data_IF_328597515190
#
_entry.id   IF_328597515190
#
_cell.length_a   1.000
_cell.length_b   1.000
_cell.length_c   1.000
_cell.angle_alpha   90.00
_cell.angle_beta   90.00
_cell.angle_gamma   90.00
#
_symmetry.space_group_name_H-M   'P 1'
#
loop_
_entity.id
_entity.type
_entity.pdbx_description
1 polymer ?
#
# COMPACT_ATOMS: atom_id res chain seq x y z
N UNK A 1 -10.09 6.57 24.35
CA UNK A 1 -10.75 6.56 23.34
C UNK A 1 -10.56 5.87 22.03
N UNK A 2 -10.86 4.71 22.01
CA UNK A 2 -10.83 4.36 20.78
C UNK A 2 -10.97 5.15 19.61
N UNK A 3 -10.11 5.16 18.31
CA UNK A 3 -10.81 5.21 16.82
C UNK A 3 -11.41 4.41 15.92
N UNK A 4 -12.87 4.36 15.84
CA UNK A 4 -12.94 3.01 15.23
C UNK A 4 -12.54 2.35 14.02
N UNK A 5 -12.76 4.12 13.09
CA UNK A 5 -12.89 3.46 12.10
C UNK A 5 -10.92 3.94 11.05
N UNK A 6 -10.52 4.38 11.98
CA UNK A 6 -9.04 4.29 12.03
C UNK A 6 -8.03 3.57 11.90
N UNK A 7 -7.41 3.67 10.58
CA UNK A 7 -6.40 2.03 10.77
C UNK A 7 -4.87 2.99 10.30
N UNK A 8 -4.02 2.72 10.75
CA UNK A 8 -2.56 3.66 10.33
C UNK A 8 -1.78 2.87 9.44
N UNK A 9 -1.40 3.41 8.33
CA UNK A 9 -0.70 2.59 6.88
C UNK A 9 1.27 2.31 7.49
N UNK A 10 1.50 1.49 6.63
CA UNK A 10 2.40 0.45 6.66
C UNK A 10 3.93 1.27 6.51
N UNK A 11 3.94 2.99 5.80
CA UNK A 11 4.79 3.37 4.71
C UNK A 11 5.71 4.38 6.03
N UNK A 12 5.82 3.70 7.39
CA UNK A 12 7.14 4.41 7.88
C UNK A 12 7.30 3.97 9.71
N UNK A 13 8.80 3.54 9.32
CA UNK A 13 9.21 3.06 10.73
C UNK A 13 9.44 1.16 10.54
N UNK A 14 8.82 0.81 11.63
CA UNK A 14 9.09 -0.84 11.62
C UNK A 14 8.44 -1.61 11.10
N UNK A 15 6.66 -0.92 10.62
CA UNK A 15 5.62 -1.61 9.49
C UNK A 15 6.15 -1.24 8.30
N UNK A 16 7.15 -0.54 7.85
CA UNK A 16 7.50 -0.45 6.68
C UNK A 16 8.70 -1.11 6.46
N UNK A 17 9.76 -1.43 7.24
CA UNK A 17 10.21 -2.58 7.33
C UNK A 17 9.99 -3.50 7.20
N UNK A 18 8.66 -4.16 7.86
CA UNK A 18 8.06 -5.51 7.65
C UNK A 18 7.75 -5.81 6.06
N UNK A 19 7.06 -4.54 5.02
CA UNK A 19 6.78 -5.03 3.96
C UNK A 19 8.34 -5.08 3.61
N UNK A 20 8.70 -4.36 3.15
CA UNK A 20 10.46 -4.27 2.72
C UNK A 20 10.81 -6.04 2.82
N UNK A 21 11.14 -6.67 3.79
CA UNK A 21 11.32 -8.19 4.54
C UNK A 21 10.13 -8.85 3.86
N UNK A 22 9.01 -8.47 4.23
CA UNK A 22 8.00 -9.71 3.38
C UNK A 22 8.17 -9.50 1.98
N UNK A 23 8.46 -8.54 0.99
CA UNK A 23 8.46 -8.67 -0.35
C UNK A 23 10.06 -9.44 -1.04
N UNK A 24 10.97 -9.38 -0.03
CA UNK A 24 12.28 -9.80 -0.14
C UNK A 24 11.98 -11.72 0.14
N UNK A 25 11.24 -12.15 0.97
CA UNK A 25 10.64 -13.59 1.24
C UNK A 25 9.47 -13.98 0.23
N UNK A 26 8.75 -12.88 -0.21
CA UNK A 26 7.78 -13.67 -0.92
C UNK A 26 7.97 -13.38 -2.77
N UNK A 27 9.10 -12.64 -3.43
CA UNK A 27 9.48 -12.40 -4.26
C UNK A 27 10.87 -12.70 -4.97
N UNK A 28 11.66 -12.27 -4.24
CA UNK A 28 13.04 -12.13 -4.31
C UNK A 28 13.59 -13.96 -4.16
N UNK A 29 13.79 -14.01 -2.37
CA UNK A 29 14.61 -15.23 -2.10
C UNK A 29 13.72 -16.54 -2.60
N UNK A 30 12.46 -16.73 -3.16
CA UNK A 30 11.93 -18.26 -3.17
C UNK A 30 12.82 -18.47 -4.96
N UNK A 31 13.37 -16.97 -5.77
CA UNK A 31 14.13 -17.63 -6.82
C UNK A 31 15.43 -17.80 -6.75
N UNK A 32 16.13 -17.10 -5.24
CA UNK A 32 17.51 -17.72 -5.12
C UNK A 32 17.37 -18.99 -4.71
N UNK A 33 16.50 -19.63 -3.68
CA UNK A 33 16.25 -20.93 -2.85
C UNK A 33 15.18 -21.57 -3.29
N UNK A 34 15.00 -22.14 -4.51
CA UNK A 34 14.07 -22.80 -4.67
C UNK A 34 13.33 -23.45 -4.01
N UNK A 35 14.30 -24.36 -3.40
CA UNK A 35 14.02 -25.75 -2.05
C UNK A 35 12.99 -25.34 -0.80
N UNK A 36 13.21 -24.13 -0.19
CA UNK A 36 12.25 -23.69 0.21
C UNK A 36 11.67 -22.33 0.40
N UNK A 37 10.92 -22.29 -0.63
CA UNK A 37 9.70 -21.74 -1.11
C UNK A 37 8.71 -21.47 -0.26
N UNK A 38 8.45 -22.58 0.28
CA UNK A 38 7.30 -22.34 1.18
C UNK A 38 7.25 -22.05 2.71
N UNK A 39 8.73 -22.43 3.12
CA UNK A 39 8.84 -21.64 4.07
C UNK A 39 8.92 -20.01 4.36
N UNK A 40 9.67 -19.11 3.03
CA UNK A 40 9.12 -18.50 2.92
C UNK A 40 8.39 -17.13 2.38
N UNK A 41 7.24 -18.54 1.61
CA UNK A 41 5.98 -17.77 1.45
C UNK A 41 5.66 -17.64 3.01
N UNK A 42 5.34 -18.87 3.80
CA UNK A 42 4.52 -18.25 5.11
C UNK A 42 4.94 -17.61 6.07
N UNK A 43 6.42 -16.99 6.11
CA UNK A 43 6.68 -15.94 6.72
C UNK A 43 6.66 -14.70 6.06
N UNK A 44 6.74 -14.67 4.90
CA UNK A 44 6.51 -13.03 3.69
C UNK A 44 5.09 -13.10 4.10
N UNK A 45 4.35 -13.37 3.79
CA UNK A 45 2.97 -13.90 4.23
C UNK A 45 2.82 -13.29 5.38
N UNK A 46 2.86 -13.82 6.85
CA UNK A 46 2.80 -13.16 8.53
C UNK A 46 3.26 -11.89 8.47
N UNK A 47 4.43 -11.52 7.68
CA UNK A 47 5.72 -10.17 7.90
C UNK A 47 4.48 -9.58 6.87
N UNK A 48 3.98 -9.46 5.70
CA UNK A 48 2.82 -8.66 5.21
C UNK A 48 1.57 -8.22 6.32
N UNK A 49 1.09 -9.18 6.76
CA UNK A 49 0.01 -9.24 7.46
C UNK A 49 0.03 -8.39 8.95
N UNK A 50 1.42 -8.65 9.78
CA UNK A 50 1.96 -7.90 10.75
C UNK A 50 2.31 -6.50 10.48
N UNK A 51 2.49 -6.35 9.08
CA UNK A 51 3.01 -4.76 8.63
C UNK A 51 1.65 -3.73 8.79
N UNK A 52 0.67 -4.30 8.21
CA UNK A 52 -0.79 -3.59 8.49
C UNK A 52 -1.45 -2.91 9.90
N UNK A 53 -1.84 -2.00 9.79
CA UNK A 53 -2.33 -1.31 11.04
C UNK A 53 -3.36 -1.73 11.35
N UNK A 54 -4.01 -2.38 12.39
CA UNK A 54 -5.20 -2.56 13.11
C UNK A 54 -6.07 -1.97 13.40
N UNK A 55 -5.46 -0.82 14.07
CA UNK A 55 -6.37 0.23 14.58
C UNK A 55 -5.49 1.92 15.32
N UNK A 56 -6.45 2.57 15.45
CA UNK A 56 -5.82 3.44 16.72
C UNK A 56 -6.53 4.23 17.68
N UNK A 57 -6.07 4.69 18.63
CA UNK A 57 -6.56 5.41 19.86
C UNK A 57 -6.09 6.45 20.51
N UNK A 58 -7.09 6.99 21.45
CA UNK A 58 -6.34 7.67 22.35
C UNK A 58 -6.27 7.64 23.46
N UNK A 59 -4.79 7.03 24.11
CA UNK A 59 -4.72 7.08 25.38
C UNK A 59 -3.58 8.39 26.03
N UNK A 60 -4.66 9.52 26.91
CA UNK A 60 -3.87 10.04 27.81
C UNK A 60 -3.67 11.45 26.51
N UNK A 61 -2.69 12.14 26.48
CA UNK A 61 -2.14 13.09 25.77
C UNK A 61 -1.46 12.51 24.73
N UNK A 62 -1.79 11.54 24.37
CA UNK A 62 -1.37 10.86 22.79
C UNK A 62 -2.06 9.93 21.87
N UNK A 63 -2.00 9.67 20.39
CA UNK A 63 -2.54 9.26 19.78
C UNK A 63 -1.51 7.49 19.78
N UNK A 64 -2.19 6.37 19.86
CA UNK A 64 -1.54 5.11 19.85
C UNK A 64 -1.64 4.48 18.63
N UNK A 65 -0.55 4.39 17.80
CA UNK A 65 -1.16 3.28 16.52
C UNK A 65 -0.49 1.77 16.97
N UNK A 66 -1.87 1.03 16.55
CA UNK A 66 -1.38 -0.38 16.76
C UNK A 66 -1.09 -1.22 15.80
N UNK A 67 0.07 -1.72 15.34
CA UNK A 67 0.65 -2.81 14.14
C UNK A 67 0.69 -4.32 14.95
N UNK A 68 1.15 -4.68 14.54
CA UNK A 68 1.69 -6.37 14.11
C UNK A 68 0.53 -7.14 15.20
N UNK A 69 -0.39 -7.23 14.83
CA UNK A 69 -1.74 -7.44 15.46
C UNK A 69 -2.44 -6.77 16.77
N UNK A 70 -1.80 -5.88 17.09
CA UNK A 70 -2.21 -4.94 18.27
C UNK A 70 -0.97 -5.15 18.90
N UNK A 71 0.02 -5.87 19.20
CA UNK A 71 1.37 -6.36 20.01
C UNK A 71 2.11 -4.69 20.10
N UNK A 72 2.34 -4.65 18.77
CA UNK A 72 3.04 -2.96 18.34
C UNK A 72 2.08 -1.85 18.49
N UNK A 73 2.76 -1.13 19.86
CA UNK A 73 1.97 0.22 20.10
C UNK A 73 2.87 1.22 19.81
N UNK A 74 2.62 2.19 18.77
CA UNK A 74 3.67 3.55 18.78
C UNK A 74 2.78 4.73 18.99
N UNK A 75 3.47 5.15 19.93
CA UNK A 75 2.84 6.44 20.87
C UNK A 75 3.31 7.69 20.20
N UNK A 76 2.47 8.59 19.67
CA UNK A 76 2.74 9.68 19.56
C UNK A 76 1.96 10.58 20.32
N UNK A 77 3.02 11.84 20.89
CA UNK A 77 2.33 13.07 22.14
C UNK A 77 1.83 13.43 21.60
N UNK A 78 0.84 14.51 21.96
CA UNK A 78 -0.04 15.58 21.12
C UNK A 78 1.27 16.54 20.77
N UNK A 79 1.90 17.15 21.70
CA UNK A 79 3.03 18.24 22.15
C UNK A 79 4.39 17.72 21.14
N UNK A 80 4.11 17.04 20.70
CA UNK A 80 5.10 16.25 19.28
C UNK A 80 4.69 16.34 17.82
N UNK A 81 3.54 16.73 17.89
CA UNK A 81 2.56 16.54 16.63
C UNK A 81 2.62 18.44 15.93
N UNK A 82 3.26 18.39 14.86
CA UNK A 82 3.87 19.60 14.05
C UNK A 82 2.32 20.10 13.21
N UNK A 83 1.75 19.07 12.77
CA UNK A 83 1.20 19.36 11.23
C UNK A 83 -0.08 18.23 11.74
N UNK A 84 -1.43 18.59 11.34
CA UNK A 84 -2.20 17.79 10.87
C UNK A 84 -2.84 17.83 9.13
N UNK A 85 -2.80 16.71 8.33
CA UNK A 85 -3.44 17.51 6.89
C UNK A 85 -3.81 16.17 6.55
N UNK A 86 -5.16 16.49 5.65
CA UNK A 86 -5.97 15.61 5.27
C UNK A 86 -5.63 15.59 3.50
N UNK A 87 -5.33 14.57 3.07
CA UNK A 87 -4.89 15.00 1.76
C UNK A 87 -5.30 14.90 1.02
N UNK A 88 -6.92 14.30 1.00
CA UNK A 88 -7.68 14.15 0.13
C UNK A 88 -8.36 15.67 -0.21
N UNK A 89 -7.96 16.13 0.77
CA UNK A 89 -9.02 17.15 0.71
C UNK A 89 -7.86 18.76 0.20
N UNK A 90 -7.04 18.50 -0.34
CA UNK A 90 -6.01 19.61 -1.21
C UNK A 90 -5.66 19.15 -2.27
N UNK A 91 -6.29 20.12 -3.52
CA UNK A 91 -6.13 19.90 -4.68
C UNK A 91 -4.60 19.41 -5.25
N UNK A 92 -3.89 19.58 -4.70
CA UNK A 92 -2.89 18.66 -5.02
C UNK A 92 -1.93 17.86 -4.01
N UNK A 93 -3.32 17.37 -3.19
CA UNK A 93 -2.72 16.24 -2.11
C UNK A 93 -2.17 14.81 -2.77
N UNK A 94 -1.32 14.34 -2.63
CA UNK A 94 -0.43 13.58 -2.79
C UNK A 94 0.55 12.60 -1.98
N UNK A 95 0.34 11.30 -1.79
CA UNK A 95 0.84 10.56 -0.57
C UNK A 95 2.87 10.60 -1.11
N UNK A 96 3.35 10.23 -2.25
CA UNK A 96 4.54 10.72 -2.71
C UNK A 96 5.04 12.09 -2.14
N UNK A 97 4.59 12.64 -1.83
CA UNK A 97 5.10 13.99 -1.08
C UNK A 97 5.62 13.47 -0.16
N UNK A 98 5.00 12.78 0.95
CA UNK A 98 5.38 12.90 2.20
C UNK A 98 6.08 11.13 1.99
N UNK A 99 6.06 9.90 1.79
CA UNK A 99 6.36 8.77 1.58
C UNK A 99 7.02 8.11 0.18
N UNK A 100 8.40 8.92 0.03
CA UNK A 100 9.23 8.48 -1.13
C UNK A 100 9.57 7.37 -1.59
N UNK A 101 10.08 6.91 -0.18
CA UNK A 101 10.47 5.29 0.23
C UNK A 101 9.32 4.19 -0.56
N UNK A 102 8.22 4.11 -0.35
CA UNK A 102 6.93 3.33 -0.48
C UNK A 102 7.64 3.43 -2.26
N UNK A 103 7.27 4.62 -2.62
CA UNK A 103 7.47 4.75 -4.15
C UNK A 103 8.29 4.25 -4.67
N UNK A 104 9.57 4.08 -4.33
CA UNK A 104 10.96 3.54 -4.45
C UNK A 104 10.90 1.53 -4.48
N UNK A 105 10.05 1.64 -3.22
CA UNK A 105 9.70 -0.06 -2.93
C UNK A 105 9.08 -0.37 -4.26
N UNK A 106 8.03 0.31 -4.74
CA UNK A 106 7.57 -0.58 -6.22
C UNK A 106 7.83 0.18 -7.35
N UNK A 107 8.73 0.63 -7.39
CA UNK A 107 9.64 0.69 -8.85
C UNK A 107 10.77 -0.31 -8.70
N UNK A 108 11.30 -0.66 -7.78
CA UNK A 108 12.37 -1.81 -6.97
C UNK A 108 11.30 -2.83 -7.82
N UNK A 109 10.16 -3.01 -7.48
CA UNK A 109 9.45 -4.38 -7.61
C UNK A 109 9.12 -4.40 -9.29
N UNK A 110 8.96 -3.18 -9.72
CA UNK A 110 8.75 -3.62 -11.23
C UNK A 110 9.52 -3.66 -11.97
N UNK A 111 11.00 -3.11 -11.36
CA UNK A 111 12.25 -3.29 -12.34
C UNK A 111 12.70 -5.14 -12.00
N UNK A 112 12.25 -5.44 -10.53
CA UNK A 112 12.64 -6.56 -10.59
C UNK A 112 11.98 -7.58 -11.15
N UNK A 113 10.65 -7.62 -11.47
CA UNK A 113 9.58 -8.06 -12.05
C UNK A 113 9.64 -8.20 -14.00
N UNK A 114 9.93 -7.07 -13.90
CA UNK A 114 10.22 -6.46 -15.65
C UNK A 114 11.77 -7.65 -15.97
N UNK A 115 12.73 -7.44 -14.84
CA UNK A 115 14.20 -8.34 -14.82
C UNK A 115 13.74 -9.72 -15.65
N UNK A 116 13.51 -10.23 -14.29
CA UNK A 116 12.75 -11.71 -14.45
C UNK A 116 11.61 -11.92 -15.98
N UNK A 117 10.90 -11.24 -16.07
CA UNK A 117 9.96 -11.30 -16.61
C UNK A 117 10.75 -11.61 -18.58
N UNK A 118 11.53 -10.44 -18.16
CA UNK A 118 12.64 -10.31 -19.12
C UNK A 118 13.70 -11.81 -19.74
N UNK A 119 13.88 -11.99 -18.81
CA UNK A 119 14.81 -13.77 -18.51
C UNK A 119 14.30 -14.60 -18.14
N UNK A 120 12.85 -14.79 -18.24
CA UNK A 120 12.26 -15.89 -18.26
C UNK A 120 12.42 -16.86 -19.64
N UNK A 121 12.49 -17.41 -19.95
CA UNK A 121 12.21 -18.59 -20.85
C UNK A 121 11.08 -18.56 -21.46
N UNK A 122 10.75 -18.25 -23.43
CA UNK A 122 9.02 -18.56 -23.81
C UNK A 122 9.14 -20.05 -23.59
N UNK A 123 7.76 -20.12 -23.92
CA UNK A 123 6.53 -21.59 -23.66
C UNK A 123 6.97 -22.20 -22.28
N UNK A 124 7.24 -21.18 -20.93
CA UNK A 124 6.90 -21.81 -20.02
C UNK A 124 5.07 -22.30 -19.30
N UNK A 125 4.75 -22.24 -18.51
CA UNK A 125 3.15 -22.56 -17.83
C UNK A 125 3.15 -21.09 -17.46
N UNK A 126 1.98 -20.57 -18.11
CA UNK A 126 1.54 -19.19 -17.94
C UNK A 126 1.53 -18.69 -16.73
N UNK A 127 1.26 -19.13 -15.76
CA UNK A 127 1.44 -19.04 -14.11
C UNK A 127 2.51 -18.44 -13.81
N UNK A 128 3.79 -18.83 -14.09
CA UNK A 128 4.86 -18.00 -14.66
C UNK A 128 4.84 -16.30 -14.48
N UNK A 129 4.32 -16.37 -15.30
CA UNK A 129 4.47 -14.85 -16.15
C UNK A 129 3.41 -14.17 -15.56
N UNK A 130 2.38 -14.55 -15.42
CA UNK A 130 1.10 -14.23 -14.48
C UNK A 130 1.21 -13.43 -13.38
N UNK A 131 2.53 -13.78 -12.15
CA UNK A 131 3.04 -13.42 -11.37
C UNK A 131 3.31 -12.10 -11.38
N UNK A 132 4.54 -12.08 -12.65
CA UNK A 132 6.07 -10.57 -12.63
C UNK A 132 4.90 -9.85 -13.53
N UNK A 133 3.85 -10.10 -14.45
CA UNK A 133 2.73 -9.18 -15.20
C UNK A 133 2.09 -8.48 -13.98
N UNK A 134 1.44 -9.35 -13.32
CA UNK A 134 0.93 -8.84 -12.32
C UNK A 134 1.53 -7.73 -11.23
N UNK A 135 2.74 -8.03 -10.59
CA UNK A 135 3.62 -7.37 -9.98
C UNK A 135 3.76 -5.96 -10.74
N UNK A 136 3.98 -6.07 -12.00
CA UNK A 136 3.94 -5.41 -12.91
C UNK A 136 3.06 -4.12 -12.87
N UNK A 137 2.06 -4.22 -13.22
CA UNK A 137 0.42 -3.85 -13.35
C UNK A 137 -0.31 -3.15 -11.83
N UNK A 138 0.00 -3.94 -10.67
CA UNK A 138 0.02 -3.46 -9.47
C UNK A 138 1.18 -2.28 -9.23
N UNK A 139 1.70 -2.93 -9.15
CA UNK A 139 3.04 -1.65 -8.78
C UNK A 139 2.91 -0.14 -9.75
N UNK A 140 3.08 -0.39 -11.09
CA UNK A 140 2.48 1.16 -11.84
C UNK A 140 1.34 0.90 -11.31
N UNK A 141 0.33 1.13 -11.25
CA UNK A 141 -1.49 1.09 -10.17
C UNK A 141 -0.76 1.91 -8.99
N UNK A 142 -0.06 1.40 -7.99
CA UNK A 142 0.73 2.21 -6.70
C UNK A 142 1.43 3.27 -7.00
N UNK A 143 1.77 3.06 -8.01
CA UNK A 143 2.79 4.75 -7.87
C UNK A 143 1.92 5.57 -8.31
N UNK A 144 0.91 5.03 -9.68
CA UNK A 144 0.17 6.57 -10.18
C UNK A 144 -0.93 7.05 -8.87
N UNK A 145 -1.14 5.94 -8.32
CA UNK A 145 -2.50 5.97 -7.30
C UNK A 145 -1.76 7.15 -6.08
N UNK A 146 -0.41 6.92 -5.82
CA UNK A 146 -0.17 7.77 -5.02
C UNK A 146 0.72 9.17 -5.54
N UNK A 147 1.31 8.90 -6.41
CA UNK A 147 2.03 10.15 -6.99
C UNK A 147 0.88 11.21 -7.85
N UNK A 148 -0.51 10.79 -7.77
CA UNK A 148 -0.98 11.47 -8.69
C UNK A 148 -2.16 12.21 -7.60
N UNK A 149 -2.15 13.27 -7.80
CA UNK A 149 -3.20 13.96 -6.84
C UNK A 149 -4.43 13.11 -6.26
N UNK A 150 -5.42 13.18 -5.25
CA UNK A 150 -6.08 12.53 -5.19
C UNK A 150 -7.89 13.08 -6.01
N UNK A 151 -7.50 14.70 -6.09
CA UNK A 151 -8.72 15.27 -7.01
C UNK A 151 -8.53 14.88 -8.32
N UNK A 152 -7.63 14.05 -9.17
CA UNK A 152 -7.81 13.20 -10.31
C UNK A 152 -8.11 11.62 -10.55
N UNK A 153 -9.01 11.62 -9.88
CA UNK A 153 -9.17 9.66 -9.39
C UNK A 153 -9.37 8.87 -10.56
N UNK A 154 -10.06 10.04 -11.26
CA UNK A 154 -10.82 9.43 -13.24
C UNK A 154 -9.45 9.52 -14.03
N UNK A 155 -8.53 10.31 -13.93
CA UNK A 155 -7.11 10.23 -15.04
C UNK A 155 -6.45 8.40 -14.18
N UNK A 156 -6.50 8.35 -12.85
CA UNK A 156 -5.57 7.08 -12.43
C UNK A 156 -6.50 5.92 -12.69
N UNK A 157 -8.43 6.04 -12.68
CA UNK A 157 -8.48 4.98 -13.39
C UNK A 157 -8.60 4.46 -14.71
N UNK A 158 -8.40 5.64 -15.42
CA UNK A 158 -7.68 5.83 -16.67
C UNK A 158 -6.72 4.61 -17.35
N UNK A 159 -5.58 4.81 -16.09
CA UNK A 159 -4.27 4.66 -16.51
C UNK A 159 -4.31 3.38 -15.82
N UNK A 160 -5.02 2.77 -14.39
CA UNK A 160 -5.18 1.47 -14.30
C UNK A 160 -5.59 0.75 -15.24
N UNK A 161 -7.00 0.82 -15.66
CA UNK A 161 -7.39 -0.06 -16.81
C UNK A 161 -6.37 0.04 -18.44
N UNK A 162 -5.40 0.63 -18.52
CA UNK A 162 -4.66 0.44 -19.61
C UNK A 162 -3.50 -0.34 -19.67
N UNK A 163 -3.07 -0.47 -18.68
CA UNK A 163 -2.54 -1.39 -17.89
C UNK A 163 -2.89 -2.79 -18.39
N UNK A 164 -3.92 -3.24 -18.56
CA UNK A 164 -4.69 -4.33 -18.82
C UNK A 164 -4.17 -4.61 -20.18
N UNK A 165 -4.43 -3.86 -21.34
CA UNK A 165 -4.01 -4.09 -22.65
C UNK A 165 -2.37 -4.25 -22.73
N UNK A 166 -1.65 -3.59 -21.70
CA UNK A 166 0.37 -4.00 -21.95
C UNK A 166 0.45 -4.80 -21.10
N UNK A 167 -0.54 -5.91 -19.91
CA UNK A 167 -0.17 -7.11 -19.95
C UNK A 167 -0.32 -8.06 -20.65
N UNK A 168 -2.00 -8.03 -21.31
CA UNK A 168 -1.95 -8.79 -22.32
C UNK A 168 -1.19 -8.91 -23.54
N UNK A 169 -0.55 -7.96 -23.51
CA UNK A 169 0.53 -8.03 -24.97
C UNK A 169 2.32 -8.10 -24.19
N UNK A 170 2.60 -8.27 -23.17
CA UNK A 170 3.95 -8.81 -22.41
C UNK A 170 3.26 -10.10 -22.31
N UNK A 171 2.23 -10.83 -21.87
CA UNK A 171 1.85 -12.03 -22.18
C UNK A 171 2.20 -12.73 -23.39
N UNK A 172 1.72 -12.52 -24.02
CA UNK A 172 1.32 -12.28 -25.86
C UNK A 172 2.85 -12.67 -26.03
N UNK A 173 3.66 -11.56 -25.97
CA UNK A 173 5.13 -11.99 -25.95
C UNK A 173 6.35 -13.19 -25.78
N UNK A 174 5.44 -14.05 -24.50
CA UNK A 174 6.03 -14.71 -24.19
C UNK A 174 5.62 -15.83 -23.92
N UNK A 175 4.26 -15.95 -24.89
CA UNK A 175 3.63 -17.23 -25.25
C UNK A 175 3.49 -17.49 -26.56
N UNK A 176 3.23 -16.39 -27.11
CA UNK A 176 2.64 -16.62 -28.58
C UNK A 176 1.16 -16.71 -28.93
N UNK A 177 0.85 -16.65 -27.48
CA UNK A 177 -1.12 -17.07 -27.73
C UNK A 177 -1.57 -16.55 -26.49
N UNK A 178 -3.22 -15.79 -27.30
CA UNK A 178 -4.36 -15.60 -25.78
C UNK A 178 -5.23 -16.89 -26.38
N UNK A 179 -5.31 -17.30 -24.72
CA UNK A 179 -6.25 -18.63 -24.19
C UNK A 179 -7.55 -18.02 -23.98
N UNK A 180 -9.31 -18.85 -23.67
CA UNK A 180 -10.06 -18.27 -23.08
C UNK A 180 -9.42 -18.16 -21.73
N UNK A 181 -8.95 -19.07 -20.70
CA UNK A 181 -8.00 -18.82 -19.59
C UNK A 181 -7.60 -17.54 -19.22
N UNK A 182 -6.95 -17.46 -20.31
CA UNK A 182 -6.39 -15.70 -19.93
C UNK A 182 -6.91 -14.70 -19.72
N UNK A 183 -8.35 -14.42 -20.70
CA UNK A 183 -9.18 -14.04 -20.68
C UNK A 183 -9.90 -13.64 -19.29
N UNK A 184 -10.14 -14.96 -18.65
CA UNK A 184 -11.08 -14.88 -17.37
C UNK A 184 -10.01 -13.94 -16.16
N UNK A 185 -8.47 -14.82 -16.28
CA UNK A 185 -7.72 -13.73 -15.59
C UNK A 185 -7.31 -12.68 -15.63
N UNK A 186 -7.77 -11.82 -16.89
CA UNK A 186 -7.49 -10.35 -17.44
C UNK A 186 -8.56 -9.86 -16.71
N UNK A 187 -10.11 -10.28 -16.69
CA UNK A 187 -11.49 -10.10 -16.02
C UNK A 187 -11.27 -9.62 -14.71
N UNK A 188 -10.49 -10.77 -13.95
CA UNK A 188 -10.26 -10.94 -12.61
C UNK A 188 -9.02 -9.84 -12.31
N UNK A 189 -8.45 -9.45 -13.03
CA UNK A 189 -7.67 -8.41 -13.04
C UNK A 189 -8.34 -6.82 -12.97
N UNK A 190 -9.02 -7.08 -13.70
CA UNK A 190 -10.04 -5.39 -14.43
C UNK A 190 -10.84 -5.27 -12.52
N UNK A 191 -11.46 -6.71 -11.94
CA UNK A 191 -12.26 -6.22 -11.05
C UNK A 191 -11.46 -6.22 -9.95
N UNK A 192 -9.93 -6.82 -9.52
CA UNK A 192 -9.34 -6.27 -8.68
C UNK A 192 -8.76 -4.85 -8.72
N UNK A 193 -8.25 -4.61 -9.40
CA UNK A 193 -8.09 -2.82 -10.26
C UNK A 193 -9.46 -1.75 -9.56
N UNK A 194 -10.32 -2.68 -10.07
CA UNK A 194 -11.55 -1.53 -9.78
C UNK A 194 -11.87 -1.62 -7.85
N UNK A 195 -11.62 -2.79 -7.41
CA UNK A 195 -11.73 -2.61 -5.86
C UNK A 195 -11.05 -1.49 -5.56
N UNK A 196 -9.58 -2.36 -5.63
CA UNK A 196 -8.41 -1.08 -5.46
C UNK A 196 -8.44 0.68 -5.54
N UNK A 197 -8.98 0.67 -6.68
CA UNK A 197 -9.16 2.08 -6.68
C UNK A 197 -10.26 2.69 -5.84
N UNK A 198 -11.78 2.05 -5.81
CA UNK A 198 -12.93 2.04 -4.52
C UNK A 198 -12.14 2.60 -3.49
N UNK A 199 -11.27 0.67 -2.77
CA UNK A 199 -10.66 1.26 -1.77
C UNK A 199 -9.63 2.45 -1.20
N UNK A 200 -8.88 2.24 -2.03
CA UNK A 200 -8.11 3.72 -2.27
C UNK A 200 -8.56 4.85 -2.05
N UNK A 201 -10.25 5.31 -3.22
CA UNK A 201 -10.20 6.39 -3.09
C UNK A 201 -11.76 6.83 -2.26
N UNK A 202 -12.08 6.03 -1.90
CA UNK A 202 -13.32 5.35 -0.95
C UNK A 202 -12.67 5.78 0.75
N UNK A 203 -11.82 6.63 1.42
CA UNK A 203 -11.14 6.77 2.34
C UNK A 203 -10.46 8.28 2.17
N UNK A 204 -10.51 8.81 3.69
CA UNK A 204 -9.79 10.10 4.01
C UNK A 204 -8.24 9.16 4.57
N UNK A 205 -7.41 10.09 3.53
CA UNK A 205 -6.10 10.34 4.50
C UNK A 205 -5.92 11.12 5.23
N UNK A 206 -5.40 10.89 6.39
CA UNK A 206 -4.80 11.78 7.37
C UNK A 206 -3.33 12.01 7.80
N UNK A 207 -2.39 12.62 7.02
CA UNK A 207 -1.22 12.76 7.84
C UNK A 207 -1.04 13.62 9.30
N UNK A 208 -0.10 12.48 9.70
CA UNK A 208 0.59 13.54 11.20
C UNK A 208 1.89 13.35 11.03
N UNK A 209 2.12 14.40 11.13
CA UNK A 209 3.68 15.22 11.31
C UNK A 209 4.18 15.55 12.58
N UNK A 210 5.21 15.26 12.69
CA UNK A 210 5.73 14.94 14.13
C UNK A 210 7.18 15.58 13.79
N UNK A 211 8.06 16.10 14.97
CA UNK A 211 9.20 16.50 15.30
C UNK A 211 10.00 15.98 13.87
N UNK A 212 9.92 14.32 14.36
CA UNK A 212 10.74 12.88 13.92
C UNK A 212 10.44 12.59 12.51
N UNK A 213 8.97 12.32 12.64
CA UNK A 213 8.41 10.78 11.82
C UNK A 213 7.07 11.85 11.22
N UNK A 214 6.94 11.29 9.97
CA UNK A 214 5.59 11.29 9.33
C UNK A 214 4.72 9.71 9.25
N UNK A 215 3.52 10.21 10.01
CA UNK A 215 2.41 9.21 9.98
C UNK A 215 1.36 9.39 9.16
N UNK A 216 1.30 8.20 8.64
CA UNK A 216 -0.40 8.08 7.44
C UNK A 216 -1.60 7.06 7.68
N UNK A 217 -2.68 7.82 8.48
CA UNK A 217 -3.89 7.44 8.92
C UNK A 217 -4.83 6.98 7.83
N UNK A 218 -5.68 5.83 7.58
CA UNK A 218 -6.85 5.72 6.84
C UNK A 218 -8.09 5.79 7.68
N UNK A 219 -9.14 6.73 7.10
CA UNK A 219 -10.65 6.46 8.05
C UNK A 219 -11.61 7.26 6.91
N UNK A 220 -12.73 6.48 7.69
CA UNK A 220 -14.20 6.42 7.10
C UNK A 220 -14.30 8.32 7.22
N UNK A 221 -13.87 8.95 7.66
CA UNK A 221 -14.30 10.60 8.08
C UNK A 221 -12.70 11.22 8.57
N UNK A 222 -12.36 12.46 7.85
CA UNK A 222 -11.06 12.99 8.64
C UNK A 222 -11.72 13.34 9.99
N UNK A 223 -12.69 13.93 9.58
CA UNK A 223 -13.58 14.73 11.14
C UNK A 223 -13.50 13.84 12.08
N UNK A 224 -13.43 12.54 12.13
CA UNK A 224 -13.17 11.54 13.09
C UNK A 224 -12.03 11.69 14.26
N UNK A 225 -10.87 12.24 13.75
CA UNK A 225 -9.37 12.44 13.55
C UNK A 225 -9.82 13.67 14.65
N UNK A 226 -10.20 14.68 14.10
CA UNK A 226 -10.55 16.08 14.37
C UNK A 226 -11.22 16.30 15.65
N UNK A 227 -12.12 15.60 15.50
CA UNK A 227 -13.12 15.84 17.01
C UNK A 227 -12.61 14.98 18.05
N UNK A 228 -11.14 14.38 17.86
CA UNK A 228 -10.57 13.60 18.87
C UNK A 228 -9.67 14.02 19.38
N UNK A 229 -8.56 15.01 18.61
CA UNK A 229 -7.70 16.04 18.55
C UNK A 229 -8.33 17.46 19.36
N UNK A 230 -9.57 17.47 19.08
CA UNK A 230 -9.99 19.06 19.78
C UNK A 230 -10.76 18.58 21.55
N UNK A 231 -11.42 17.26 21.53
CA UNK A 231 -11.46 16.83 23.16
C UNK A 231 -9.94 16.81 23.97
N UNK A 232 -8.98 16.57 23.16
CA UNK A 232 -8.10 16.70 24.04
C UNK A 232 -7.28 17.76 24.70
N UNK A 233 -7.62 18.53 23.21
CA UNK A 233 -6.78 20.37 23.64
C UNK A 233 -8.00 20.85 24.61
N UNK A 234 -9.48 20.59 24.70
CA UNK A 234 -10.25 21.29 25.75
C UNK A 234 -10.12 20.63 26.62
N UNK A 235 -10.22 19.39 27.44
CA UNK A 235 -9.68 18.64 28.33
C UNK A 235 -8.54 18.84 29.07
N UNK A 236 -6.93 19.80 28.61
CA UNK A 236 -5.76 19.98 28.77
C UNK A 236 -6.58 21.59 29.23
N UNK A 237 -6.57 22.34 29.00
CA UNK A 237 -7.36 23.54 29.20
C UNK A 237 -8.33 24.04 30.43
N UNK A 238 -9.23 22.73 30.98
CA UNK A 238 -9.83 22.72 32.03
C UNK A 238 -9.02 22.66 33.16
N UNK A 239 -8.64 23.00 34.18
CA UNK A 239 -7.91 22.92 35.67
C UNK A 239 -9.34 22.70 36.45
#
# INVERSE_FOLDING_TARGET
>A
MKLESVRPMNFSGIPFVLVVVSFVLLIVLPRLVSHVQGIFFVIGVFCLMASWGTGAEVEGNSIVLKYVFGKLKIRIPFDDIEEITTLNRLQKGAIAGYFKWEILLFIVFIAYALFDLITLPRGLLKGYYFGDIGLIVFGLFYIFAFVIPFSRKVFVAILAYSFVPVAIFLLYQKTGSITGDDIFMFIALVMVLGFAILDIYGKDYVLIRTKKNTYLLTCRSADEIVKALLKVAQNVQAP
#
